data_IF_868502296173
#
_entry.id   IF_868502296173
#
_cell.length_a   1.000
_cell.length_b   1.000
_cell.length_c   1.000
_cell.angle_alpha   90.00
_cell.angle_beta   90.00
_cell.angle_gamma   90.00
#
_symmetry.space_group_name_H-M   'P 1'
#
loop_
_entity.id
_entity.type
_entity.pdbx_description
1 polymer ?
#
# COMPACT_ATOMS: atom_id res chain seq x y z
N UNK A 1 -3.89 -0.59 89.26
CA UNK A 1 -5.48 0.17 89.06
C UNK A 1 -5.02 0.41 87.51
N UNK A 2 -6.36 -0.59 86.91
CA UNK A 2 -7.52 -0.90 86.57
C UNK A 2 -7.50 0.17 84.97
N UNK A 3 -7.49 -0.25 83.67
CA UNK A 3 -8.29 -1.60 83.04
C UNK A 3 -8.55 -0.80 81.85
N UNK A 4 -8.65 -1.34 81.01
CA UNK A 4 -10.11 -1.72 79.97
C UNK A 4 -9.75 -1.49 78.33
N UNK A 5 -9.94 -2.66 78.10
CA UNK A 5 -9.93 -3.54 76.62
C UNK A 5 -11.17 -2.55 75.82
N UNK A 6 -10.63 -1.67 74.52
CA UNK A 6 -11.69 -1.47 73.81
C UNK A 6 -10.63 -1.75 72.18
N UNK A 7 -11.41 -2.90 71.44
CA UNK A 7 -11.15 -3.48 70.36
C UNK A 7 -12.02 -2.49 69.16
N UNK A 8 -11.68 -1.98 68.78
CA UNK A 8 -12.87 -1.85 67.40
C UNK A 8 -12.80 -2.77 66.38
N UNK A 9 -13.49 -3.29 66.13
CA UNK A 9 -14.22 -3.90 64.67
C UNK A 9 -13.58 -3.74 63.19
N UNK A 10 -13.31 -5.17 62.98
CA UNK A 10 -13.43 -5.21 61.04
C UNK A 10 -14.09 -4.04 60.46
N UNK A 11 -13.75 -3.42 59.35
CA UNK A 11 -14.24 -2.51 58.53
C UNK A 11 -13.84 -3.79 56.46
N UNK A 12 -15.05 -4.33 56.73
CA UNK A 12 -14.14 -4.97 55.35
C UNK A 12 -14.93 -3.94 54.28
N UNK A 13 -13.66 -3.79 53.26
CA UNK A 13 -13.71 -3.00 52.42
C UNK A 13 -14.16 -4.05 51.24
N UNK A 14 -15.21 -3.68 50.88
CA UNK A 14 -15.97 -3.87 49.97
C UNK A 14 -15.47 -3.29 48.45
N UNK A 15 -14.38 -4.27 47.55
CA UNK A 15 -13.76 -3.95 46.37
C UNK A 15 -14.69 -3.66 45.36
N UNK A 16 -14.95 -2.65 45.12
CA UNK A 16 -16.13 -2.02 44.07
C UNK A 16 -15.20 -2.37 42.62
N UNK A 17 -15.93 -3.67 41.85
CA UNK A 17 -15.49 -3.93 40.75
C UNK A 17 -16.09 -2.52 40.12
N UNK A 18 -15.36 -2.04 39.50
CA UNK A 18 -15.17 -0.68 38.26
C UNK A 18 -16.25 -1.81 36.78
N UNK A 19 -16.99 -1.42 36.20
CA UNK A 19 -17.62 -1.86 35.07
C UNK A 19 -16.47 -2.29 34.29
N UNK A 20 -16.26 -3.51 33.92
CA UNK A 20 -15.51 -4.34 33.18
C UNK A 20 -15.74 -3.93 31.48
N UNK A 21 -15.07 -2.54 30.67
CA UNK A 21 -15.50 -2.71 29.56
C UNK A 21 -15.55 -3.26 28.42
N UNK A 22 -17.08 -3.68 28.16
CA UNK A 22 -17.19 -4.13 27.23
C UNK A 22 -16.48 -4.30 25.55
N UNK A 23 -15.42 -5.45 25.41
CA UNK A 23 -14.75 -5.47 24.41
C UNK A 23 -15.50 -5.61 22.91
N UNK A 24 -15.73 -4.38 22.90
CA UNK A 24 -16.26 -4.03 21.37
C UNK A 24 -15.74 -5.55 20.24
N UNK A 25 -17.12 -6.29 19.73
CA UNK A 25 -16.77 -6.80 18.70
C UNK A 25 -15.70 -6.73 17.50
N UNK A 26 -14.48 -6.98 17.67
CA UNK A 26 -13.99 -6.32 16.37
C UNK A 26 -14.77 -6.66 14.99
N UNK A 27 -15.29 -5.73 14.06
CA UNK A 27 -15.84 -6.11 13.07
C UNK A 27 -15.22 -6.90 12.08
N UNK A 28 -16.32 -7.88 11.32
CA UNK A 28 -15.73 -8.64 10.45
C UNK A 28 -14.52 -8.25 9.21
N UNK A 29 -13.94 -9.15 9.04
CA UNK A 29 -12.91 -8.95 7.77
C UNK A 29 -13.88 -8.66 6.90
N UNK A 30 -13.18 -7.71 5.63
CA UNK A 30 -13.60 -7.47 4.67
C UNK A 30 -14.05 -8.78 3.54
N UNK A 31 -15.36 -8.73 2.89
CA UNK A 31 -14.97 -9.91 1.63
C UNK A 31 -13.84 -9.66 0.95
N UNK A 32 -12.93 -10.84 0.46
CA UNK A 32 -11.89 -10.46 -0.44
C UNK A 32 -12.21 -10.66 -2.15
N UNK A 33 -12.07 -9.94 -2.87
CA UNK A 33 -12.22 -10.29 -3.89
C UNK A 33 -11.83 -10.99 -4.62
N UNK A 34 -12.30 -10.95 -6.27
CA UNK A 34 -12.40 -12.22 -6.84
C UNK A 34 -10.82 -12.57 -6.93
N UNK A 35 -10.40 -13.68 -7.12
CA UNK A 35 -9.16 -14.70 -7.54
C UNK A 35 -8.48 -13.28 -8.95
N UNK A 36 -6.93 -12.84 -9.02
CA UNK A 36 -6.31 -12.48 -10.30
C UNK A 36 -6.40 -13.78 -11.25
N UNK A 37 -7.17 -13.04 -12.22
CA UNK A 37 -6.53 -13.81 -13.83
C UNK A 37 -5.20 -14.38 -13.52
N UNK A 38 -5.13 -15.56 -14.40
CA UNK A 38 -3.54 -16.22 -14.28
C UNK A 38 -2.36 -15.38 -14.83
N UNK A 39 -1.24 -15.02 -14.84
CA UNK A 39 -0.52 -13.96 -15.03
C UNK A 39 0.43 -14.97 -16.40
N UNK A 40 0.62 -14.82 -17.00
CA UNK A 40 1.62 -15.14 -18.19
C UNK A 40 3.13 -14.94 -17.91
N UNK A 41 3.85 -15.68 -17.06
CA UNK A 41 5.25 -15.12 -16.57
C UNK A 41 5.76 -15.63 -17.40
N UNK A 42 6.98 -14.63 -17.80
CA UNK A 42 7.98 -14.34 -18.70
C UNK A 42 9.66 -14.59 -17.99
N UNK A 43 10.47 -14.86 -18.21
CA UNK A 43 11.58 -13.92 -17.75
C UNK A 43 11.80 -12.33 -18.66
N UNK A 44 12.06 -11.97 -17.39
CA UNK A 44 11.60 -9.90 -18.58
C UNK A 44 13.08 -9.42 -17.56
N UNK A 45 13.35 -9.00 -18.53
CA UNK A 45 14.92 -8.03 -18.40
C UNK A 45 14.53 -6.15 -18.37
N UNK A 46 14.32 -5.89 -17.61
CA UNK A 46 14.63 -4.23 -18.01
C UNK A 46 16.04 -3.61 -18.36
N UNK A 47 16.47 -2.63 -19.62
CA UNK A 47 17.50 -2.33 -20.14
C UNK A 47 17.44 -0.36 -20.18
N UNK A 48 18.90 -0.57 -19.82
CA UNK A 48 18.83 1.35 -19.55
C UNK A 48 18.23 1.81 -18.13
N UNK A 49 18.08 2.79 -18.17
CA UNK A 49 17.84 3.59 -16.64
C UNK A 49 15.84 3.82 -16.66
N UNK A 50 15.50 3.60 -15.99
CA UNK A 50 13.87 4.04 -15.49
C UNK A 50 13.71 5.12 -16.05
N UNK A 51 14.39 6.20 -16.19
CA UNK A 51 14.09 7.46 -17.51
C UNK A 51 14.88 7.80 -18.75
N UNK A 52 15.08 6.23 -19.11
CA UNK A 52 15.64 6.42 -20.35
C UNK A 52 16.34 4.49 -21.16
N UNK A 53 14.80 4.13 -20.80
CA UNK A 53 15.19 2.62 -20.52
C UNK A 53 13.66 1.50 -21.77
N UNK A 54 13.71 0.57 -21.61
CA UNK A 54 13.17 -0.29 -22.04
C UNK A 54 12.94 -1.59 -21.64
N UNK A 55 11.28 -2.01 -21.43
CA UNK A 55 11.39 -3.43 -20.53
C UNK A 55 11.50 -4.55 -22.26
N UNK A 56 11.76 -5.74 -21.88
CA UNK A 56 12.16 -6.59 -23.03
C UNK A 56 11.07 -8.05 -21.74
N UNK A 57 10.26 -8.53 -23.05
CA UNK A 57 9.47 -9.28 -22.56
C UNK A 57 8.64 -9.47 -21.15
N UNK A 58 8.21 -8.13 -21.08
CA UNK A 58 7.42 -7.50 -19.98
C UNK A 58 6.21 -8.45 -19.50
N UNK A 59 6.17 -8.82 -17.97
CA UNK A 59 5.20 -8.89 -17.79
C UNK A 59 3.86 -8.22 -17.54
N UNK A 60 2.50 -8.38 -17.54
CA UNK A 60 1.60 -7.86 -17.44
C UNK A 60 0.61 -8.11 -16.03
N UNK A 61 1.33 -7.17 -15.29
CA UNK A 61 -0.46 -7.19 -14.26
C UNK A 61 -2.05 -7.60 -14.52
N UNK A 62 -2.24 -8.53 -13.64
CA UNK A 62 -3.52 -8.68 -14.07
C UNK A 62 -4.51 -7.62 -13.63
N UNK A 63 -5.71 -6.83 -14.03
CA UNK A 63 -6.29 -6.21 -14.01
C UNK A 63 -7.21 -5.83 -12.10
N UNK A 64 -7.05 -7.00 -12.03
CA UNK A 64 -7.31 -7.04 -10.17
C UNK A 64 -6.91 -8.08 -9.50
N UNK A 65 -7.18 -8.42 -8.43
CA UNK A 65 -7.19 -9.74 -7.29
C UNK A 65 -7.52 -9.56 -6.33
N UNK A 66 -7.12 -10.50 -5.39
CA UNK A 66 -8.19 -10.75 -4.40
C UNK A 66 -7.83 -9.65 -3.14
N UNK A 67 -6.40 -9.19 -3.23
CA UNK A 67 -5.84 -8.17 -2.60
C UNK A 67 -5.37 -6.81 -2.90
N UNK A 68 -5.60 -6.59 -4.13
CA UNK A 68 -5.39 -5.56 -5.36
C UNK A 68 -6.51 -5.14 -6.05
N UNK A 69 -6.89 -3.78 -6.56
CA UNK A 69 -7.36 -3.16 -7.79
C UNK A 69 -6.10 -2.59 -8.42
N UNK A 70 -6.39 -2.40 -9.98
CA UNK A 70 -5.74 -1.24 -10.44
C UNK A 70 -6.34 -0.15 -10.79
N UNK A 71 -5.87 0.65 -11.22
CA UNK A 71 -5.97 1.92 -11.05
C UNK A 71 -5.60 2.92 -11.65
N UNK A 72 -6.54 4.01 -12.45
CA UNK A 72 -6.29 4.39 -13.49
C UNK A 72 -6.12 5.67 -13.44
N UNK A 73 -4.66 6.39 -12.97
CA UNK A 73 -4.65 8.15 -12.79
C UNK A 73 -4.91 8.88 -13.48
N UNK A 74 -5.41 9.30 -14.69
CA UNK A 74 -6.30 9.77 -15.72
C UNK A 74 -7.50 9.90 -16.09
N UNK A 75 -8.39 8.69 -15.60
CA UNK A 75 -9.54 8.56 -15.77
C UNK A 75 -9.87 8.60 -14.11
N UNK A 76 -9.60 8.57 -13.15
CA UNK A 76 -9.71 8.73 -12.08
C UNK A 76 -10.79 7.26 -11.14
N UNK A 77 -10.47 6.16 -12.01
CA UNK A 77 -10.96 5.07 -11.79
C UNK A 77 -10.38 3.69 -11.82
N UNK A 78 -11.43 2.68 -11.56
CA UNK A 78 -10.40 1.07 -12.05
C UNK A 78 -11.69 0.51 -13.17
N UNK A 79 -10.60 -0.50 -14.11
CA UNK A 79 -8.94 -0.82 -14.05
C UNK A 79 -8.61 0.48 -14.23
N UNK A 80 -7.26 0.33 -14.26
CA UNK A 80 -6.13 1.30 -14.85
C UNK A 80 -5.93 0.33 -16.30
N UNK A 81 -5.77 1.28 -17.44
CA UNK A 81 -5.53 0.81 -18.81
C UNK A 81 -4.55 -0.17 -18.90
N UNK A 82 -4.67 -0.98 -20.22
CA UNK A 82 -4.01 -1.99 -20.16
C UNK A 82 -2.22 -2.36 -20.46
N UNK A 83 -1.85 -1.22 -21.16
CA UNK A 83 -0.53 -0.74 -21.43
C UNK A 83 -0.12 -0.09 -20.48
N UNK A 84 -0.67 0.11 -19.42
CA UNK A 84 0.43 0.85 -18.17
C UNK A 84 0.32 0.15 -16.88
N UNK A 85 0.19 -1.17 -17.51
CA UNK A 85 0.56 -2.60 -16.33
C UNK A 85 1.07 -3.70 -16.58
N UNK A 86 2.82 -3.17 -17.19
CA UNK A 86 3.37 -3.69 -17.78
C UNK A 86 5.23 -3.60 -16.70
N UNK A 87 5.57 -5.06 -16.09
CA UNK A 87 6.92 -4.76 -15.59
C UNK A 87 7.32 -5.49 -15.75
N UNK A 88 8.71 -5.44 -14.88
CA UNK A 88 9.62 -6.89 -14.99
C UNK A 88 8.68 -8.05 -14.37
N UNK A 89 8.86 -9.35 -14.20
CA UNK A 89 8.82 -10.57 -13.17
C UNK A 89 8.48 -10.32 -12.29
N UNK A 90 9.96 -9.59 -11.71
CA UNK A 90 10.44 -9.62 -10.60
C UNK A 90 9.45 -8.49 -9.83
N UNK A 91 9.18 -7.57 -10.59
CA UNK A 91 8.24 -6.10 -10.19
C UNK A 91 6.73 -6.72 -9.67
N UNK A 92 6.49 -7.50 -10.66
CA UNK A 92 5.33 -8.19 -10.75
C UNK A 92 5.10 -8.75 -9.58
N UNK A 93 6.01 -9.88 -9.22
CA UNK A 93 5.69 -10.35 -8.06
C UNK A 93 5.93 -9.71 -6.88
N UNK A 94 6.90 -8.70 -7.02
CA UNK A 94 6.69 -8.21 -5.53
C UNK A 94 5.42 -7.09 -5.12
N UNK A 95 4.94 -6.82 -6.25
CA UNK A 95 3.44 -6.50 -5.98
C UNK A 95 2.62 -7.20 -5.53
N UNK A 96 2.50 -8.04 -6.01
CA UNK A 96 1.47 -9.38 -5.15
C UNK A 96 2.05 -9.97 -4.27
N UNK A 97 3.66 -10.41 -3.75
CA UNK A 97 3.70 -10.56 -2.62
C UNK A 97 3.05 -9.34 -1.66
N UNK A 98 3.35 -8.16 -1.25
CA UNK A 98 3.72 -6.93 -0.56
C UNK A 98 2.05 -6.99 -0.54
N UNK A 99 1.07 -6.94 -1.74
CA UNK A 99 -0.54 -6.71 -1.43
C UNK A 99 -1.09 -7.45 -0.95
N UNK A 100 -0.67 -8.73 -1.08
CA UNK A 100 -1.02 -10.24 -0.02
C UNK A 100 -0.41 -10.36 1.42
N UNK A 101 0.22 -9.44 1.83
CA UNK A 101 1.16 -9.43 2.78
C UNK A 101 0.17 -8.18 3.81
N UNK A 102 0.11 -7.29 3.07
CA UNK A 102 -1.02 -6.25 4.11
C UNK A 102 -1.86 -6.63 4.31
N UNK A 103 -3.19 -6.99 3.18
CA UNK A 103 -4.28 -7.50 3.01
C UNK A 103 -4.18 -9.09 4.32
N UNK A 104 -3.47 -9.29 4.58
CA UNK A 104 -3.33 -9.98 5.96
C UNK A 104 -2.87 -10.00 7.17
N UNK A 105 -2.29 -8.27 6.98
CA UNK A 105 -1.91 -7.85 8.31
C UNK A 105 -3.03 -6.55 8.60
N UNK A 106 -4.02 -6.89 7.72
CA UNK A 106 -5.27 -5.57 7.94
C UNK A 106 -6.20 -6.04 7.28
N UNK A 107 -7.01 -7.11 8.02
CA UNK A 107 -8.19 -8.13 7.04
C UNK A 107 -9.32 -6.85 7.07
N UNK A 108 -9.51 -6.00 7.38
CA UNK A 108 -10.46 -4.52 7.27
C UNK A 108 -9.59 -3.53 6.48
N UNK A 109 -9.06 -3.51 5.98
CA UNK A 109 -8.36 -2.69 5.42
C UNK A 109 -9.00 -2.17 3.82
N UNK A 110 -9.12 -1.51 2.82
CA UNK A 110 -9.24 -2.04 1.55
C UNK A 110 -8.23 -2.51 1.08
N UNK A 111 -8.72 -3.31 -0.15
CA UNK A 111 -7.31 -3.49 -1.28
C UNK A 111 -7.04 -2.70 -1.88
N UNK A 112 -5.39 -2.74 -1.56
CA UNK A 112 -4.25 -1.88 -2.32
C UNK A 112 -4.81 -1.35 -3.38
N UNK A 113 -4.33 0.04 -4.28
CA UNK A 113 -4.67 0.36 -5.72
C UNK A 113 -3.26 0.71 -5.90
N UNK A 114 -3.19 0.00 -7.12
CA UNK A 114 -1.57 -0.07 -8.09
C UNK A 114 -2.34 0.51 -9.49
N UNK A 115 -1.46 1.48 -9.41
CA UNK A 115 -1.12 2.42 -10.62
C UNK A 115 -0.46 2.54 -11.61
N UNK A 116 0.48 3.02 -12.30
CA UNK A 116 1.36 3.48 -13.27
C UNK A 116 2.68 1.94 -12.97
N UNK A 117 2.83 1.03 -13.82
CA UNK A 117 4.10 0.55 -13.80
C UNK A 117 4.71 0.99 -15.24
N UNK A 118 4.93 0.17 -16.20
CA UNK A 118 5.30 0.46 -17.67
C UNK A 118 4.04 0.55 -18.53
N UNK A 119 4.81 0.37 -19.81
CA UNK A 119 4.37 0.32 -21.16
C UNK A 119 5.06 -1.16 -21.63
N UNK A 120 4.14 -1.99 -22.58
CA UNK A 120 4.42 -3.48 -23.01
C UNK A 120 6.33 -3.69 -22.99
N UNK A 121 6.85 -2.63 -23.88
CA UNK A 121 8.16 -3.00 -24.09
C UNK A 121 8.75 -1.26 -23.60
N UNK A 122 8.17 -1.02 -22.66
CA UNK A 122 9.07 0.50 -21.78
C UNK A 122 8.88 1.70 -22.62
N UNK A 123 10.09 2.26 -22.64
CA UNK A 123 9.83 3.29 -23.36
C UNK A 123 9.12 4.72 -23.04
N UNK A 124 9.60 5.91 -23.32
CA UNK A 124 8.73 7.56 -22.91
C UNK A 124 7.56 7.01 -22.56
N UNK A 125 7.32 7.25 -21.71
CA UNK A 125 5.78 7.31 -20.29
C UNK A 125 5.34 8.97 -20.61
N UNK A 126 6.00 9.54 -21.64
CA UNK A 126 5.17 11.18 -21.64
C UNK A 126 4.11 11.52 -22.32
N UNK A 127 3.69 13.02 -22.23
CA UNK A 127 2.44 13.28 -22.67
C UNK A 127 1.88 13.04 -23.98
N UNK A 128 2.25 12.10 -24.62
CA UNK A 128 1.37 11.24 -25.63
C UNK A 128 0.97 10.04 -25.23
N UNK A 129 1.18 9.60 -23.43
CA UNK A 129 0.13 8.75 -23.60
C UNK A 129 -0.87 8.97 -22.30
N UNK A 130 -0.98 10.51 -22.19
CA UNK A 130 -1.52 10.97 -21.51
C UNK A 130 -1.28 11.70 -20.46
N UNK A 131 -1.79 13.08 -20.27
CA UNK A 131 -1.71 14.08 -19.75
C UNK A 131 -0.93 13.84 -18.18
N UNK A 132 -0.45 12.82 -17.58
CA UNK A 132 0.06 12.15 -16.50
C UNK A 132 1.18 11.54 -16.80
N UNK A 133 1.92 12.25 -17.93
CA UNK A 133 3.18 11.87 -18.06
C UNK A 133 4.23 11.24 -16.66
N UNK A 134 4.68 10.51 -17.00
CA UNK A 134 5.71 10.32 -15.97
C UNK A 134 7.37 10.37 -16.69
N UNK A 135 8.29 11.07 -15.69
CA UNK A 135 9.41 11.02 -16.40
C UNK A 135 10.01 9.90 -16.82
N UNK A 136 9.55 8.67 -15.17
CA UNK A 136 10.68 7.34 -15.44
C UNK A 136 9.23 6.30 -15.79
N UNK A 137 9.19 5.09 -15.28
CA UNK A 137 8.42 4.09 -15.66
C UNK A 137 9.22 3.63 -16.65
N UNK A 138 9.84 3.62 -17.39
CA UNK A 138 10.48 3.20 -18.81
C UNK A 138 11.18 1.56 -19.03
N UNK A 139 11.97 0.96 -17.54
CA UNK A 139 11.94 -0.09 -18.13
C UNK A 139 11.39 -0.99 -17.42
N UNK A 140 10.14 -0.99 -16.73
CA UNK A 140 9.57 -1.41 -15.93
C UNK A 140 10.24 -2.12 -14.66
N UNK A 141 10.70 -1.37 -14.18
CA UNK A 141 11.49 -1.29 -12.37
C UNK A 141 10.21 -0.22 -11.49
N UNK A 142 10.21 0.48 -11.91
CA UNK A 142 8.72 1.10 -11.55
C UNK A 142 7.35 0.79 -11.33
N UNK A 143 6.92 1.20 -10.20
CA UNK A 143 5.21 1.01 -9.69
C UNK A 143 4.97 1.79 -8.78
N UNK A 144 3.67 2.45 -9.07
CA UNK A 144 2.99 3.61 -8.34
C UNK A 144 1.96 2.96 -7.39
N UNK A 145 1.82 2.89 -5.92
CA UNK A 145 0.65 2.17 -5.52
C UNK A 145 -0.14 3.28 -4.62
N UNK A 146 -1.26 3.16 -4.77
CA UNK A 146 -1.89 4.73 -3.40
C UNK A 146 -1.84 3.60 -2.06
N UNK A 147 -1.83 4.76 -1.88
CA UNK A 147 -1.86 5.03 0.07
C UNK A 147 -3.54 4.49 0.24
N UNK A 148 -3.71 3.74 1.57
CA UNK A 148 -5.37 2.83 1.72
C UNK A 148 -5.78 5.01 2.47
N UNK A 149 -7.04 4.43 1.69
CA UNK A 149 -8.00 5.85 2.38
C UNK A 149 -8.79 5.86 3.74
N UNK A 150 -8.47 6.52 4.81
CA UNK A 150 -9.23 6.90 6.37
C UNK A 150 -10.91 6.05 6.01
N UNK A 151 -11.25 6.72 5.07
CA UNK A 151 -12.74 6.05 4.80
C UNK A 151 -12.97 4.33 4.29
N UNK A 152 -11.99 4.22 4.30
CA UNK A 152 -11.94 3.03 3.64
C UNK A 152 -12.23 2.70 2.07
N UNK A 153 -12.77 3.33 1.44
CA UNK A 153 -13.21 3.60 -0.01
C UNK A 153 -12.02 2.91 -1.00
N UNK A 154 -12.43 1.97 -1.76
CA UNK A 154 -11.63 1.46 -2.94
C UNK A 154 -11.08 2.26 -4.01
N UNK A 155 -10.70 3.51 -3.91
CA UNK A 155 -10.29 5.24 -4.57
C UNK A 155 -9.08 5.23 -3.78
N UNK A 156 -8.28 5.91 -5.06
CA UNK A 156 -7.13 7.12 -4.95
C UNK A 156 -7.77 8.16 -4.21
N UNK A 157 -6.68 8.50 -3.02
CA UNK A 157 -6.78 9.71 -2.05
C UNK A 157 -6.38 10.84 -3.34
N UNK A 158 -7.01 12.00 -3.13
CA UNK A 158 -6.55 13.25 -3.71
C UNK A 158 -5.67 14.09 -2.80
N UNK A 159 -5.46 13.96 -1.79
CA UNK A 159 -5.27 14.83 -0.78
C UNK A 159 -4.64 13.55 0.64
N UNK A 160 -3.34 14.46 0.76
CA UNK A 160 -2.52 13.95 2.34
C UNK A 160 -3.40 13.44 3.16
N UNK A 161 -4.47 14.38 3.77
CA UNK A 161 -5.91 14.39 4.39
C UNK A 161 -6.44 13.51 4.56
N UNK A 162 -7.03 12.98 3.10
CA UNK A 162 -7.53 11.68 2.97
C UNK A 162 -6.71 9.89 3.40
N UNK A 163 -5.67 10.34 3.35
CA UNK A 163 -4.48 9.66 3.62
C UNK A 163 -4.64 8.69 5.05
N UNK A 164 -4.86 6.68 5.13
CA UNK A 164 -4.62 6.68 6.69
C UNK A 164 -3.08 6.76 6.93
N UNK A 165 -2.59 7.58 7.40
CA UNK A 165 -1.21 7.61 7.38
C UNK A 165 -0.09 6.63 8.49
N UNK A 166 -1.12 5.12 9.01
CA UNK A 166 -0.94 4.10 9.58
C UNK A 166 -0.89 3.32 8.63
N UNK A 167 -1.61 3.19 8.10
CA UNK A 167 -1.76 2.20 7.03
C UNK A 167 -0.70 2.48 5.81
N UNK A 168 -0.12 3.60 5.71
CA UNK A 168 0.77 4.16 4.42
C UNK A 168 1.76 3.87 4.74
N UNK A 169 2.29 4.43 6.53
CA UNK A 169 3.27 3.85 6.94
C UNK A 169 3.98 1.78 6.69
N UNK A 170 2.29 1.27 6.78
CA UNK A 170 2.73 -0.09 7.14
C UNK A 170 3.17 -0.61 5.25
N UNK A 171 2.62 0.31 4.40
CA UNK A 171 2.27 -0.14 3.37
C UNK A 171 4.39 0.14 2.80
N UNK A 172 4.62 1.17 3.41
CA UNK A 172 6.37 1.63 3.30
C UNK A 172 7.11 0.60 3.56
N UNK A 173 7.05 0.42 4.71
CA UNK A 173 7.67 -0.61 5.76
C UNK A 173 7.73 -2.52 4.66
N UNK A 174 6.57 -2.52 4.35
CA UNK A 174 6.63 -3.77 3.87
C UNK A 174 7.34 -4.08 2.07
N UNK A 175 7.35 -2.54 1.62
CA UNK A 175 8.36 -2.57 0.40
C UNK A 175 9.42 -2.58 0.95
N UNK A 176 10.31 -1.75 1.80
CA UNK A 176 11.43 -2.18 2.64
C UNK A 176 11.78 -3.57 3.04
N UNK A 177 11.10 -4.17 3.34
CA UNK A 177 11.08 -5.41 4.00
C UNK A 177 11.46 -6.80 3.33
N UNK A 178 10.88 -6.52 1.57
CA UNK A 178 10.61 -6.68 0.43
C UNK A 178 11.76 -6.46 -0.53
N UNK A 179 13.00 -5.79 0.10
CA UNK A 179 14.24 -5.06 -0.43
C UNK A 179 14.42 -3.90 -1.28
N UNK A 180 12.32 -3.06 -1.30
CA UNK A 180 12.89 -2.42 -2.72
C UNK A 180 13.67 -1.21 -2.01
N UNK A 181 14.64 -0.54 -2.74
CA UNK A 181 16.00 0.33 -2.86
C UNK A 181 15.92 1.81 -2.79
N UNK A 182 14.12 1.92 -3.22
CA UNK A 182 13.79 3.70 -3.29
C UNK A 182 12.29 3.47 -3.51
N UNK A 183 12.14 4.45 -2.42
CA UNK A 183 10.74 4.86 -2.17
C UNK A 183 10.32 6.32 -2.06
N UNK A 184 9.57 6.57 -3.42
CA UNK A 184 9.27 8.51 -3.45
C UNK A 184 8.34 8.48 -2.79
N UNK A 185 7.86 9.28 -1.66
CA UNK A 185 6.78 9.68 -0.95
C UNK A 185 6.22 10.99 -0.78
N UNK A 186 5.48 10.63 -0.98
CA UNK A 186 4.44 13.08 -0.44
C UNK A 186 5.15 13.21 1.13
N UNK A 187 6.03 14.73 0.84
CA UNK A 187 6.26 15.12 1.81
C UNK A 187 5.56 15.50 2.92
N UNK A 188 4.76 15.52 2.81
CA UNK A 188 3.22 15.95 3.45
C UNK A 188 2.61 15.09 4.60
N UNK A 189 3.64 13.44 3.99
CA UNK A 189 3.26 12.76 5.11
C UNK A 189 3.91 12.15 5.98
N UNK A 190 5.32 12.72 6.05
CA UNK A 190 5.73 12.10 6.85
C UNK A 190 6.71 10.62 6.97
N UNK A 191 6.58 9.54 6.17
CA UNK A 191 6.48 8.84 5.98
C UNK A 191 7.87 8.50 6.22
N UNK A 192 8.61 7.31 6.62
CA UNK A 192 9.87 7.50 7.44
C UNK A 192 10.62 5.64 6.71
N UNK A 193 11.90 5.70 6.74
CA UNK A 193 12.16 4.27 6.55
C UNK A 193 13.38 4.66 5.58
N UNK A 194 14.40 2.82 5.18
CA UNK A 194 15.38 3.05 4.74
C UNK A 194 15.15 3.09 3.31
N UNK A 195 16.06 3.81 2.25
CA UNK A 195 15.21 4.27 1.07
C UNK A 195 14.41 5.28 1.00
N UNK A 196 13.20 5.45 1.53
CA UNK A 196 12.12 6.56 1.70
C UNK A 196 12.80 8.10 1.39
N UNK A 197 12.45 8.51 0.25
CA UNK A 197 12.92 9.71 -0.28
C UNK A 197 11.40 10.89 -0.07
N UNK A 198 11.55 11.86 0.12
CA UNK A 198 9.99 12.62 -0.20
C UNK A 198 10.39 13.53 -1.44
N UNK A 199 8.82 13.58 -1.86
CA UNK A 199 9.27 13.74 -3.51
C UNK A 199 7.82 14.71 -3.71
N UNK A 200 8.23 16.19 -4.41
CA UNK A 200 6.56 16.33 -4.59
C UNK A 200 5.62 15.15 -5.11
N UNK A 201 4.44 15.71 -5.45
CA UNK A 201 3.48 14.98 -6.10
C UNK A 201 3.36 13.56 -5.26
N UNK A 202 3.41 13.21 -4.38
CA UNK A 202 3.92 12.11 -4.24
C UNK A 202 2.67 11.61 -2.68
N UNK A 203 2.15 12.52 -2.60
CA UNK A 203 1.12 12.92 -1.56
C UNK A 203 0.01 11.76 -1.31
N UNK A 204 -0.25 11.15 -2.39
CA UNK A 204 -1.77 10.36 -2.60
C UNK A 204 -0.91 8.46 -3.10
N UNK A 205 0.12 8.28 -3.35
CA UNK A 205 1.00 7.26 -3.38
C UNK A 205 2.33 7.13 -3.11
N UNK A 206 2.85 5.74 -3.25
CA UNK A 206 4.39 5.28 -2.98
C UNK A 206 4.53 4.89 -4.13
N UNK A 207 5.58 6.05 -5.14
CA UNK A 207 6.21 5.06 -6.13
C UNK A 207 7.61 4.28 -5.61
N UNK A 208 7.77 3.34 -5.83
CA UNK A 208 8.84 2.18 -5.58
C UNK A 208 9.47 2.18 -7.14
N UNK A 209 10.48 1.88 -6.69
CA UNK A 209 11.90 1.43 -7.63
C UNK A 209 12.50 -0.08 -7.25
N UNK A 210 13.04 -0.43 -8.33
CA UNK A 210 13.80 -1.87 -8.09
C UNK A 210 14.97 -1.50 -8.28
N UNK A 211 16.28 -0.55 -9.00
CA UNK A 211 16.99 -0.83 -9.41
C UNK A 211 17.32 0.86 -10.09
#
# INVERSE_FOLDING_TARGET
>A
ARGDDARPSGGASEARGGPRAARRARPPARPRGPAAPPVAWRSSRALGSPTGGRLVRGVKLPVRGTHFLTWDPVRKTTPNRWWRRYGTDELVRLLLRVTRAFARAHPHAPRLLIGDLSRPRGGDFGRAYGPLGHVSHQNGLDADVYYPRKDGRERAPLTAAQVDRRLAQDLVDRFIRAGVPTLLVGPSLKLRGRGVQPWPNHDNHVHIRLG
#
